data_IF_688113592498
#
_entry.id   IF_688113592498
#
_cell.length_a   1.000
_cell.length_b   1.000
_cell.length_c   1.000
_cell.angle_alpha   90.00
_cell.angle_beta   90.00
_cell.angle_gamma   90.00
#
_symmetry.space_group_name_H-M   'P 1'
#
loop_
_entity.id
_entity.type
_entity.pdbx_description
1 polymer ?
#
# COMPACT_ATOMS: atom_id res chain seq x y z
N UNK A 1 -2.65 -9.70 -14.76
CA UNK A 1 -3.59 -8.92 -14.46
C UNK A 1 -2.98 -7.26 -15.14
N UNK A 2 -1.99 -6.68 -15.45
CA UNK A 2 -2.09 -6.11 -16.26
C UNK A 2 -3.08 -5.54 -17.11
N UNK A 3 -3.08 -6.72 -18.01
CA UNK A 3 -4.79 -6.91 -19.08
C UNK A 3 -5.88 -6.40 -18.71
N UNK A 4 -5.93 -7.42 -17.44
CA UNK A 4 -7.34 -7.51 -17.00
C UNK A 4 -7.66 -6.06 -16.26
N UNK A 5 -6.65 -5.16 -16.14
CA UNK A 5 -6.62 -3.58 -15.23
C UNK A 5 -6.92 -2.98 -16.57
N UNK A 6 -6.85 -2.87 -17.63
CA UNK A 6 -6.68 -1.77 -18.96
C UNK A 6 -8.35 -2.64 -19.49
N UNK A 7 -8.67 -3.97 -19.28
CA UNK A 7 -9.89 -4.75 -19.40
C UNK A 7 -11.14 -3.74 -18.82
N UNK A 8 -11.08 -3.38 -17.64
CA UNK A 8 -12.06 -3.00 -16.80
C UNK A 8 -12.71 -1.66 -16.78
N UNK A 9 -11.62 -0.93 -18.00
CA UNK A 9 -11.87 0.88 -18.33
C UNK A 9 -12.07 1.03 -19.20
N UNK A 10 -12.78 0.13 -20.48
CA UNK A 10 -12.52 0.13 -21.51
C UNK A 10 -12.74 1.62 -22.89
N UNK A 11 -13.77 2.21 -21.70
CA UNK A 11 -13.63 3.48 -22.42
C UNK A 11 -13.48 5.11 -21.97
N UNK A 12 -12.25 4.65 -21.30
CA UNK A 12 -10.96 5.73 -20.96
C UNK A 12 -9.61 5.76 -21.04
N UNK A 13 -8.99 6.06 -21.24
CA UNK A 13 -7.47 6.61 -21.25
C UNK A 13 -6.88 5.60 -20.11
N UNK A 14 -6.10 4.90 -19.87
CA UNK A 14 -5.47 4.43 -18.35
C UNK A 14 -3.72 4.79 -17.96
N UNK A 15 -3.68 4.44 -17.21
CA UNK A 15 -2.29 4.48 -16.47
C UNK A 15 -1.94 3.59 -15.85
N UNK A 16 -1.04 2.60 -16.15
CA UNK A 16 -0.83 1.52 -15.34
C UNK A 16 0.46 1.40 -15.08
N UNK A 17 0.22 1.12 -13.82
CA UNK A 17 2.38 1.29 -13.29
C UNK A 17 1.93 -0.19 -12.52
N UNK A 18 2.86 -0.75 -13.18
CA UNK A 18 3.14 -2.52 -12.44
C UNK A 18 4.62 -2.52 -12.06
N UNK A 19 4.60 -3.17 -10.81
CA UNK A 19 5.68 -3.89 -10.31
C UNK A 19 5.59 -5.07 -10.18
N UNK A 20 7.48 -5.91 -10.98
CA UNK A 20 7.37 -7.32 -11.40
C UNK A 20 8.58 -7.14 -10.22
N UNK A 21 7.83 -8.70 -8.93
CA UNK A 21 8.96 -8.98 -8.01
C UNK A 21 9.99 -9.86 -8.17
N UNK A 22 10.04 -10.47 -9.23
CA UNK A 22 10.64 -11.95 -9.50
C UNK A 22 12.27 -11.58 -9.93
N UNK A 23 12.91 -10.46 -9.85
CA UNK A 23 14.10 -10.37 -10.01
C UNK A 23 14.59 -9.67 -8.52
N UNK A 24 13.96 -9.39 -7.32
CA UNK A 24 13.49 -8.38 -6.43
C UNK A 24 14.75 -9.43 -5.50
N UNK A 25 15.52 -9.09 -4.59
CA UNK A 25 16.55 -9.52 -3.43
C UNK A 25 16.87 -10.49 -2.96
N UNK A 26 16.91 -11.15 -2.17
CA UNK A 26 17.24 -12.38 -1.21
C UNK A 26 17.57 -13.65 -2.65
N UNK A 27 18.70 -13.74 -3.38
CA UNK A 27 19.15 -14.34 -4.30
C UNK A 27 19.61 -16.14 -3.58
N UNK A 28 19.16 -16.85 -3.82
CA UNK A 28 19.91 -18.21 -3.24
C UNK A 28 21.05 -18.54 -3.39
N UNK A 29 21.60 -19.00 -2.18
CA UNK A 29 23.18 -19.36 -2.17
C UNK A 29 23.10 -21.09 -2.86
N UNK A 30 22.30 -21.76 -2.37
CA UNK A 30 22.18 -22.88 -3.33
C UNK A 30 21.40 -22.96 -4.51
N UNK A 31 21.20 -23.61 -5.41
CA UNK A 31 20.67 -23.67 -6.57
C UNK A 31 18.98 -24.32 -6.01
N UNK A 32 17.93 -24.00 -6.71
CA UNK A 32 16.59 -23.43 -6.32
C UNK A 32 16.22 -24.12 -7.58
N UNK A 33 16.60 -23.87 -8.96
CA UNK A 33 15.94 -24.06 -10.14
C UNK A 33 16.37 -25.54 -10.45
N UNK A 34 15.68 -26.02 -10.66
CA UNK A 34 15.64 -27.47 -11.42
C UNK A 34 16.31 -27.99 -12.55
N UNK A 35 16.12 -27.00 -13.67
CA UNK A 35 16.61 -26.96 -14.79
C UNK A 35 16.83 -25.32 -15.02
N UNK A 36 17.49 -24.69 -14.99
CA UNK A 36 18.03 -23.63 -14.78
C UNK A 36 18.21 -23.21 -16.59
N UNK A 37 17.27 -22.20 -17.29
CA UNK A 37 17.32 -22.01 -19.00
C UNK A 37 18.96 -21.16 -19.26
N UNK A 38 19.47 -20.38 -18.12
CA UNK A 38 20.73 -20.09 -18.39
C UNK A 38 21.83 -20.47 -17.07
N UNK A 39 22.84 -20.62 -17.21
CA UNK A 39 24.11 -20.42 -16.38
C UNK A 39 24.88 -19.93 -16.28
N UNK A 40 25.47 -19.79 -15.16
CA UNK A 40 26.48 -18.71 -15.40
C UNK A 40 27.75 -19.25 -15.06
N UNK A 41 29.21 -18.69 -15.67
CA UNK A 41 30.86 -19.54 -15.58
C UNK A 41 31.33 -18.10 -15.55
N UNK A 42 32.45 -18.91 -14.76
CA UNK A 42 33.66 -17.56 -14.62
C UNK A 42 33.68 -17.16 -13.08
N UNK A 43 32.78 -17.71 -12.88
CA UNK A 43 32.67 -17.22 -11.19
C UNK A 43 33.36 -18.50 -10.06
N UNK A 44 33.62 -18.47 -9.45
CA UNK A 44 34.79 -19.43 -8.71
C UNK A 44 33.90 -19.54 -7.24
N UNK A 45 33.29 -19.10 -6.70
CA UNK A 45 32.68 -18.98 -6.07
C UNK A 45 31.12 -19.14 -5.98
N UNK A 46 30.99 -20.75 -5.91
CA UNK A 46 29.97 -21.50 -5.98
C UNK A 46 28.52 -20.98 -5.02
N UNK A 47 28.19 -20.50 -4.14
CA UNK A 47 27.01 -19.14 -3.88
C UNK A 47 26.85 -17.98 -4.49
N UNK A 48 27.87 -17.41 -4.66
CA UNK A 48 27.59 -16.24 -5.67
C UNK A 48 27.75 -16.99 -7.24
N UNK A 49 27.95 -17.59 -8.20
CA UNK A 49 27.22 -18.39 -8.97
C UNK A 49 25.90 -18.82 -8.86
N UNK A 50 25.63 -19.22 -8.03
CA UNK A 50 23.80 -19.83 -7.96
C UNK A 50 22.92 -18.62 -7.58
N UNK A 51 23.27 -17.24 -6.92
CA UNK A 51 22.65 -16.08 -7.26
C UNK A 51 22.58 -15.71 -7.98
N UNK A 52 23.67 -15.60 -9.17
CA UNK A 52 23.96 -15.06 -10.55
C UNK A 52 23.23 -15.73 -11.50
N UNK A 53 22.73 -17.56 -11.13
CA UNK A 53 22.37 -18.12 -11.91
C UNK A 53 20.68 -18.18 -11.95
N UNK A 54 20.42 -18.09 -10.31
CA UNK A 54 19.04 -17.53 -9.97
C UNK A 54 18.52 -16.18 -10.51
N UNK A 55 19.52 -14.97 -10.41
CA UNK A 55 18.94 -13.33 -10.93
C UNK A 55 18.80 -13.74 -12.41
N UNK A 56 19.57 -14.25 -13.33
CA UNK A 56 19.49 -14.44 -14.71
C UNK A 56 18.56 -15.18 -15.60
N UNK A 57 18.09 -16.05 -14.72
CA UNK A 57 16.77 -17.22 -14.91
C UNK A 57 15.53 -16.51 -14.45
N UNK A 58 15.36 -15.08 -13.83
CA UNK A 58 14.10 -14.62 -12.92
C UNK A 58 14.14 -13.37 -14.01
N UNK A 59 14.97 -12.73 -14.96
CA UNK A 59 15.44 -11.45 -15.57
C UNK A 59 14.88 -12.46 -16.92
N UNK A 60 15.17 -13.33 -17.27
CA UNK A 60 14.58 -14.13 -18.64
C UNK A 60 13.06 -14.11 -18.54
N UNK A 61 12.37 -14.89 -17.32
CA UNK A 61 11.09 -14.23 -17.13
C UNK A 61 10.56 -13.01 -17.22
N UNK A 62 11.21 -11.84 -16.99
CA UNK A 62 10.34 -10.48 -17.03
C UNK A 62 10.40 -10.34 -18.27
N UNK A 63 11.29 -10.58 -19.21
CA UNK A 63 11.42 -10.32 -20.56
C UNK A 63 10.76 -11.25 -21.26
N UNK A 64 10.27 -12.39 -20.95
CA UNK A 64 9.17 -13.08 -21.37
C UNK A 64 7.66 -12.53 -21.45
N UNK A 65 7.55 -12.09 -19.55
CA UNK A 65 6.50 -11.43 -19.44
C UNK A 65 6.26 -10.17 -20.48
N UNK A 66 7.40 -9.26 -20.36
CA UNK A 66 7.37 -8.09 -21.39
C UNK A 66 6.91 -8.58 -22.67
N UNK A 67 7.21 -9.46 -23.48
CA UNK A 67 7.21 -9.90 -24.65
C UNK A 67 5.36 -10.46 -24.87
N UNK A 68 4.99 -11.10 -23.89
CA UNK A 68 3.42 -11.29 -23.55
C UNK A 68 2.66 -10.52 -23.34
N UNK A 69 3.13 -9.47 -22.93
CA UNK A 69 2.40 -8.27 -22.51
C UNK A 69 2.34 -7.78 -24.02
N UNK A 70 3.05 -7.04 -24.66
CA UNK A 70 3.56 -6.38 -25.79
C UNK A 70 2.98 -7.18 -26.74
N UNK A 71 2.97 -8.56 -26.94
CA UNK A 71 1.95 -9.25 -28.05
C UNK A 71 0.55 -9.09 -27.73
N UNK A 72 0.50 -8.96 -26.58
CA UNK A 72 -1.26 -8.74 -26.02
C UNK A 72 -1.62 -7.24 -26.69
N UNK A 73 -0.86 -6.34 -25.78
CA UNK A 73 -0.87 -5.01 -26.69
C UNK A 73 -0.86 -4.27 -27.97
N UNK A 74 -0.36 -5.01 -28.67
CA UNK A 74 -0.31 -4.99 -30.30
C UNK A 74 -1.56 -5.37 -30.93
N UNK A 75 -2.35 -6.22 -30.05
CA UNK A 75 -3.76 -6.35 -30.96
C UNK A 75 -4.58 -5.47 -30.91
N UNK A 76 -4.42 -4.34 -29.86
CA UNK A 76 -5.10 -3.75 -29.81
C UNK A 76 -5.32 -2.34 -30.45
N UNK A 77 -6.97 -1.90 -30.55
CA UNK A 77 -6.93 -0.72 -31.66
C UNK A 77 -6.68 0.71 -30.55
N UNK A 78 -5.90 0.56 -29.86
CA UNK A 78 -5.97 1.72 -28.68
C UNK A 78 -4.17 1.76 -29.15
N UNK A 79 -4.62 3.68 -29.06
CA UNK A 79 -2.84 3.87 -28.72
C UNK A 79 -2.39 3.65 -27.73
N UNK A 80 -1.00 2.80 -27.43
CA UNK A 80 -0.80 2.31 -26.48
C UNK A 80 1.16 2.81 -26.34
N UNK A 81 1.46 2.98 -25.10
CA UNK A 81 3.14 3.19 -24.99
C UNK A 81 3.24 2.51 -23.23
N UNK A 82 4.34 1.50 -23.68
CA UNK A 82 4.92 0.96 -22.77
C UNK A 82 6.45 1.47 -22.16
N UNK A 83 6.73 1.40 -21.35
CA UNK A 83 7.81 1.65 -20.86
C UNK A 83 7.97 0.89 -19.49
N UNK A 84 9.51 0.09 -19.88
CA UNK A 84 10.17 -1.21 -18.63
C UNK A 84 11.35 -0.38 -18.13
N UNK A 85 11.51 -0.06 -17.16
CA UNK A 85 12.87 -0.08 -16.26
C UNK A 85 13.26 -0.70 -15.06
N UNK A 86 14.62 -0.51 -15.03
CA UNK A 86 15.13 -1.25 -13.69
C UNK A 86 15.24 -0.21 -12.18
N UNK A 87 14.33 0.15 -11.74
CA UNK A 87 14.88 0.59 -10.72
C UNK A 87 15.72 1.07 -10.32
N UNK A 88 16.77 -0.45 -9.69
CA UNK A 88 18.17 -0.56 -8.99
C UNK A 88 18.74 -1.69 -9.93
N UNK A 89 19.97 -2.06 -9.54
CA UNK A 89 20.99 -3.14 -9.68
C UNK A 89 20.78 -4.10 -8.78
N UNK A 90 20.87 -5.37 -9.16
CA UNK A 90 20.50 -6.75 -8.14
C UNK A 90 21.49 -6.20 -6.63
N UNK A 91 21.38 -6.78 -5.57
CA UNK A 91 22.15 -6.09 -4.49
C UNK A 91 23.19 -7.70 -3.88
N UNK A 92 24.09 -7.87 -5.16
CA UNK A 92 24.95 -8.65 -5.17
C UNK A 92 26.76 -8.40 -4.82
N UNK A 93 26.70 -7.02 -4.48
CA UNK A 93 27.69 -6.54 -3.92
C UNK A 93 28.72 -5.88 -5.33
N UNK A 94 27.86 -5.04 -6.37
CA UNK A 94 28.42 -4.74 -7.62
C UNK A 94 28.95 -3.75 -7.08
N UNK A 95 30.00 -3.08 -7.65
CA UNK A 95 31.32 -1.81 -7.60
C UNK A 95 31.13 -0.70 -8.89
N UNK A 96 31.20 0.28 -8.78
CA UNK A 96 31.26 0.72 -10.45
C UNK A 96 32.28 0.34 -11.13
N UNK A 97 33.37 -0.43 -10.59
CA UNK A 97 34.59 -1.07 -11.52
C UNK A 97 33.82 -1.93 -12.11
N UNK A 98 32.64 -2.95 -11.98
CA UNK A 98 31.96 -3.99 -12.15
C UNK A 98 31.51 -3.44 -13.63
N UNK A 99 30.84 -2.25 -13.80
CA UNK A 99 29.66 -1.41 -14.34
C UNK A 99 30.70 -1.18 -16.19
N UNK A 100 30.20 -1.79 -16.70
CA UNK A 100 30.70 -0.53 -18.29
C UNK A 100 30.31 0.63 -18.45
N UNK A 101 29.02 1.21 -17.28
CA UNK A 101 28.81 2.59 -16.94
C UNK A 101 29.95 3.53 -16.27
N UNK A 102 30.50 2.29 -15.31
CA UNK A 102 31.36 2.97 -14.53
C UNK A 102 30.68 3.68 -13.10
N UNK A 103 29.20 3.24 -13.33
CA UNK A 103 27.95 3.92 -12.00
C UNK A 103 27.49 2.83 -11.61
N UNK A 104 26.65 2.23 -10.65
CA UNK A 104 25.97 1.30 -9.97
C UNK A 104 24.47 1.94 -10.35
N UNK A 105 24.62 3.38 -10.37
CA UNK A 105 23.35 4.08 -9.95
C UNK A 105 22.29 3.85 -11.44
N UNK A 106 23.31 3.65 -12.69
CA UNK A 106 22.88 3.39 -13.82
C UNK A 106 22.14 2.21 -14.13
N UNK A 107 20.58 2.52 -14.51
CA UNK A 107 19.87 0.85 -14.82
C UNK A 107 19.67 1.26 -16.47
N UNK A 108 18.80 0.32 -17.14
CA UNK A 108 18.18 0.42 -18.46
C UNK A 108 16.93 0.82 -18.42
N UNK A 109 16.32 1.34 -19.22
CA UNK A 109 14.90 1.60 -19.56
C UNK A 109 14.83 1.42 -21.46
N UNK A 110 14.02 0.97 -21.64
CA UNK A 110 13.17 0.48 -23.18
C UNK A 110 11.46 0.83 -23.16
N UNK A 111 11.43 1.40 -24.05
CA UNK A 111 9.94 1.49 -24.60
C UNK A 111 9.50 0.92 -25.94
N UNK A 112 7.59 1.12 -26.23
CA UNK A 112 7.69 0.08 -26.88
C UNK A 112 6.05 1.23 -27.44
N UNK A 113 5.75 1.28 -28.54
CA UNK A 113 4.39 1.92 -28.53
C UNK A 113 3.69 1.36 -29.71
N UNK A 114 2.64 1.30 -30.42
CA UNK A 114 1.74 1.12 -31.56
C UNK A 114 1.62 2.10 -32.47
N UNK A 115 1.90 3.93 -31.28
CA UNK A 115 1.73 4.82 -32.64
C UNK A 115 2.47 5.65 -33.12
N UNK A 116 3.05 4.42 -33.89
CA UNK A 116 4.67 4.88 -34.82
C UNK A 116 5.25 5.89 -34.48
N UNK A 117 5.33 6.58 -32.71
CA UNK A 117 6.43 7.02 -32.52
C UNK A 117 8.41 6.37 -32.90
N UNK A 118 8.78 7.26 -33.03
CA UNK A 118 10.35 7.24 -33.56
C UNK A 118 10.90 6.80 -32.18
N UNK A 119 11.95 5.93 -32.15
CA UNK A 119 12.86 5.31 -31.24
C UNK A 119 13.79 6.69 -30.98
N UNK A 120 14.16 6.93 -30.38
CA UNK A 120 14.90 7.89 -29.10
C UNK A 120 15.75 7.39 -28.35
N UNK A 121 17.06 7.24 -28.43
CA UNK A 121 18.07 6.77 -27.42
C UNK A 121 18.78 7.98 -26.50
N UNK A 122 18.31 7.95 -25.84
CA UNK A 122 18.76 8.95 -24.67
C UNK A 122 19.07 8.63 -23.30
N UNK A 123 20.18 9.46 -22.57
CA UNK A 123 20.62 8.83 -21.06
C UNK A 123 19.46 10.26 -20.32
N UNK A 124 18.81 9.69 -19.42
CA UNK A 124 18.14 10.50 -18.65
C UNK A 124 18.14 10.38 -16.89
N UNK A 125 17.71 11.14 -16.11
CA UNK A 125 17.53 10.93 -14.55
C UNK A 125 16.43 9.93 -14.44
N UNK A 126 15.76 9.60 -13.70
CA UNK A 126 14.91 8.81 -13.45
C UNK A 126 13.62 9.52 -13.15
N UNK A 127 13.51 11.00 -12.42
CA UNK A 127 12.67 11.79 -12.59
C UNK A 127 12.29 12.76 -13.86
N UNK A 128 12.90 12.46 -14.97
CA UNK A 128 12.78 12.65 -16.10
C UNK A 128 12.46 12.43 -17.09
N UNK A 129 12.09 10.36 -16.72
CA UNK A 129 11.57 9.71 -17.82
C UNK A 129 10.68 10.06 -17.99
N UNK A 130 9.13 10.12 -17.58
CA UNK A 130 7.88 10.27 -17.56
C UNK A 130 7.61 11.61 -18.43
N UNK A 131 8.31 12.96 -18.09
CA UNK A 131 8.31 13.73 -18.97
C UNK A 131 8.40 13.89 -20.09
N UNK A 132 9.70 12.80 -20.26
CA UNK A 132 10.40 13.01 -22.07
C UNK A 132 9.72 11.45 -22.91
N UNK A 133 8.71 10.87 -22.10
CA UNK A 133 7.82 9.73 -23.11
C UNK A 133 6.38 11.31 -22.87
N UNK A 134 6.03 11.76 -22.32
CA UNK A 134 4.88 12.52 -22.55
C UNK A 134 4.81 13.78 -23.30
N UNK A 135 6.16 14.19 -23.81
CA UNK A 135 7.38 15.15 -24.46
C UNK A 135 6.39 14.60 -25.75
N UNK A 136 7.16 13.38 -26.24
CA UNK A 136 7.31 12.44 -27.17
C UNK A 136 5.66 12.36 -27.64
N UNK A 137 4.72 11.97 -26.83
CA UNK A 137 3.19 11.83 -27.41
C UNK A 137 2.23 13.18 -27.80
N UNK A 138 2.99 14.33 -27.10
CA UNK A 138 2.33 15.70 -27.21
C UNK A 138 1.22 16.05 -25.65
N UNK A 139 1.63 15.35 -25.13
CA UNK A 139 0.90 15.57 -23.53
C UNK A 139 1.63 16.74 -22.79
N UNK A 140 1.56 17.51 -22.43
CA UNK A 140 2.11 18.76 -22.18
C UNK A 140 1.68 19.66 -21.07
N UNK A 141 0.52 18.89 -20.41
CA UNK A 141 -0.56 19.54 -19.05
C UNK A 141 0.34 18.67 -18.16
N UNK A 142 0.14 19.26 -16.91
CA UNK A 142 0.40 19.27 -15.70
C UNK A 142 2.28 20.09 -15.39
N UNK A 143 2.00 21.22 -14.01
CA UNK A 143 2.92 22.07 -13.84
C UNK A 143 4.46 21.45 -13.69
N UNK A 144 4.27 20.30 -13.15
CA UNK A 144 5.91 19.52 -12.82
C UNK A 144 6.16 18.80 -14.40
N UNK A 145 5.21 18.05 -14.99
CA UNK A 145 5.91 17.81 -16.27
C UNK A 145 6.40 19.11 -17.39
N UNK A 146 5.29 19.63 -17.22
CA UNK A 146 5.53 20.59 -18.26
C UNK A 146 7.06 21.79 -17.80
N UNK A 147 7.18 21.71 -16.32
CA UNK A 147 8.49 21.86 -16.28
C UNK A 147 9.83 21.27 -16.62
N UNK A 148 9.75 20.15 -16.18
CA UNK A 148 10.96 18.88 -16.71
C UNK A 148 10.70 19.14 -18.40
N UNK A 149 9.52 19.13 -19.24
CA UNK A 149 9.97 19.25 -20.45
C UNK A 149 10.61 20.90 -21.21
N UNK A 150 10.31 21.74 -20.51
CA UNK A 150 11.22 22.77 -20.64
C UNK A 150 12.60 23.10 -20.57
N UNK A 151 12.37 22.81 -19.14
CA UNK A 151 14.09 22.57 -18.25
C UNK A 151 14.86 21.62 -18.20
N UNK A 152 14.52 20.29 -18.11
CA UNK A 152 15.40 19.42 -18.20
C UNK A 152 16.73 19.49 -19.10
N UNK A 153 16.93 20.11 -20.15
CA UNK A 153 17.90 20.65 -21.23
C UNK A 153 18.84 21.83 -20.65
N UNK A 154 18.13 22.31 -19.89
CA UNK A 154 18.76 23.10 -18.95
C UNK A 154 20.43 23.49 -19.11
N UNK A 155 21.53 23.92 -19.49
CA UNK A 155 22.80 23.96 -19.33
C UNK A 155 23.22 24.24 -17.46
N UNK A 156 22.50 24.98 -17.02
CA UNK A 156 22.86 25.22 -15.57
C UNK A 156 21.49 24.16 -14.96
N UNK A 157 22.13 22.81 -14.88
CA UNK A 157 21.48 21.60 -14.00
C UNK A 157 21.22 22.54 -13.02
N UNK A 158 21.57 22.94 -11.53
CA UNK A 158 21.75 23.64 -10.74
C UNK A 158 20.50 24.28 -10.31
N UNK A 159 20.61 24.97 -11.52
CA UNK A 159 18.40 26.06 -11.86
C UNK A 159 17.60 25.51 -12.16
N UNK A 160 18.12 24.17 -12.66
CA UNK A 160 16.70 23.79 -12.93
C UNK A 160 16.20 22.45 -11.97
N UNK A 161 17.21 21.97 -11.29
CA UNK A 161 16.96 21.75 -9.54
C UNK A 161 16.22 22.48 -8.94
N UNK A 162 16.63 23.51 -8.64
CA UNK A 162 16.48 24.79 -7.96
C UNK A 162 14.96 24.74 -7.96
N UNK A 163 14.67 24.88 -9.55
CA UNK A 163 13.05 25.20 -9.71
C UNK A 163 11.87 24.14 -9.59
N UNK A 164 12.56 22.82 -9.55
CA UNK A 164 11.80 21.58 -9.09
C UNK A 164 11.50 21.59 -7.57
N UNK A 165 12.56 21.82 -6.99
CA UNK A 165 12.28 22.36 -4.90
C UNK A 165 11.39 23.23 -5.02
N UNK A 166 11.51 24.66 -5.61
CA UNK A 166 10.57 25.66 -5.33
C UNK A 166 9.30 25.03 -5.91
N UNK A 167 8.44 24.30 -7.07
CA UNK A 167 7.78 23.85 -7.32
C UNK A 167 7.42 22.89 -5.99
N UNK A 168 8.20 21.63 -5.70
CA UNK A 168 7.86 20.90 -4.67
C UNK A 168 7.28 21.63 -3.34
N UNK A 169 7.98 22.96 -3.17
CA UNK A 169 7.59 23.00 -1.88
C UNK A 169 6.17 24.08 -2.17
N UNK A 170 5.93 24.88 -3.25
CA UNK A 170 4.88 25.63 -3.51
C UNK A 170 3.32 24.24 -3.44
N UNK A 171 3.71 23.34 -4.23
CA UNK A 171 2.93 22.43 -4.10
C UNK A 171 2.35 21.73 -2.64
N UNK A 172 3.38 21.38 -2.06
CA UNK A 172 3.18 20.66 -0.66
C UNK A 172 3.41 21.50 0.19
N UNK A 173 4.03 22.24 0.71
CA UNK A 173 4.14 23.10 1.89
C UNK A 173 3.67 24.64 1.46
N UNK A 174 4.11 25.22 0.42
CA UNK A 174 3.53 26.15 0.07
C UNK A 174 2.24 27.08 -0.26
N UNK A 175 1.84 27.98 -0.65
CA UNK A 175 0.92 28.90 -0.97
C UNK A 175 0.18 28.04 -2.35
N UNK A 176 0.58 27.66 -2.70
CA UNK A 176 0.30 26.59 -3.64
C UNK A 176 -0.08 27.95 -5.38
N UNK A 177 0.93 28.54 -5.45
CA UNK A 177 1.06 29.71 -6.74
C UNK A 177 0.76 29.15 -7.94
N UNK A 178 1.50 28.24 -7.87
CA UNK A 178 1.20 27.42 -9.37
C UNK A 178 -0.47 26.83 -9.48
N UNK A 179 -1.07 26.84 -8.83
CA UNK A 179 -2.62 26.66 -8.71
C UNK A 179 -3.25 27.72 -8.65
N UNK A 180 -2.93 28.92 -8.63
CA UNK A 180 -3.97 30.02 -7.95
C UNK A 180 -4.38 30.15 -6.80
N UNK A 181 -3.51 29.31 -5.73
CA UNK A 181 -3.56 29.61 -4.49
C UNK A 181 -4.82 28.24 -3.72
N UNK A 182 -5.40 27.17 -4.87
CA UNK A 182 -6.31 26.64 -4.96
C UNK A 182 -5.44 25.37 -4.75
N UNK A 183 -6.28 23.90 -3.90
CA UNK A 183 -6.09 23.07 -4.37
C UNK A 183 -6.62 21.93 -5.78
N UNK A 184 -5.67 21.71 -6.51
CA UNK A 184 -6.23 21.70 -8.03
C UNK A 184 -6.85 20.36 -7.92
N UNK A 185 -6.60 19.46 -7.30
CA UNK A 185 -7.46 18.24 -7.28
C UNK A 185 -7.73 18.14 -5.65
N UNK A 186 -9.06 17.83 -5.38
CA UNK A 186 -9.48 17.63 -4.03
C UNK A 186 -9.29 16.43 -3.63
N UNK A 187 -9.46 16.29 -2.28
CA UNK A 187 -8.78 15.03 -1.45
C UNK A 187 -9.90 13.60 -2.24
N UNK A 188 -9.45 12.71 -2.43
CA UNK A 188 -10.27 12.06 -2.94
C UNK A 188 -10.78 10.77 -1.36
N UNK A 189 -11.67 10.29 -1.57
CA UNK A 189 -12.12 8.81 -0.56
C UNK A 189 -11.16 7.65 -0.97
N UNK A 190 -10.12 8.17 -1.47
CA UNK A 190 -8.97 7.03 -1.60
C UNK A 190 -8.99 6.37 -0.12
N UNK A 191 -9.10 4.88 0.26
CA UNK A 191 -8.81 3.86 1.32
C UNK A 191 -7.56 3.05 0.77
N UNK A 192 -6.75 3.26 1.79
CA UNK A 192 -5.27 2.37 1.54
C UNK A 192 -5.57 0.65 1.50
N UNK A 193 -6.63 0.45 0.88
CA UNK A 193 -7.10 -1.59 0.64
C UNK A 193 -7.51 -1.99 1.91
N UNK A 194 -7.91 -0.70 3.27
CA UNK A 194 -8.35 -1.35 4.02
C UNK A 194 -10.00 -1.16 4.15
N UNK A 195 -10.65 -2.29 4.71
CA UNK A 195 -11.93 -2.30 4.44
C UNK A 195 -12.28 -1.58 6.05
N UNK A 196 -13.29 -0.76 5.87
CA UNK A 196 -13.76 -0.19 7.53
C UNK A 196 -13.90 -1.03 8.65
N UNK A 197 -13.44 -0.49 9.44
CA UNK A 197 -13.58 -1.42 11.00
C UNK A 197 -14.80 -1.11 11.92
N UNK A 198 -15.32 -1.77 12.07
CA UNK A 198 -16.64 -1.65 12.87
C UNK A 198 -16.32 -3.00 14.34
N UNK A 199 -16.55 -2.14 15.68
CA UNK A 199 -16.81 -2.49 17.12
C UNK A 199 -18.49 -2.85 17.21
N UNK A 200 -19.14 -3.98 17.03
CA UNK A 200 -20.29 -4.53 17.64
C UNK A 200 -20.90 -4.95 18.99
N UNK A 201 -20.23 -5.49 19.69
CA UNK A 201 -20.29 -6.01 20.59
C UNK A 201 -18.96 -6.44 21.21
N UNK A 202 -19.24 -6.90 23.01
CA UNK A 202 -18.59 -7.37 23.58
C UNK A 202 -18.77 -8.55 23.89
N UNK A 203 -17.94 -9.53 24.76
CA UNK A 203 -18.25 -10.45 25.66
C UNK A 203 -17.23 -10.93 27.33
N UNK A 204 -17.57 -11.27 27.91
CA UNK A 204 -16.42 -11.93 28.60
C UNK A 204 -16.35 -13.58 28.29
N UNK A 205 -15.05 -14.17 28.93
CA UNK A 205 -14.36 -15.37 28.89
C UNK A 205 -15.49 -15.74 30.04
N UNK A 206 -15.40 -17.07 30.19
CA UNK A 206 -16.20 -17.87 30.99
C UNK A 206 -15.02 -18.19 32.32
N UNK A 207 -13.97 -17.63 32.60
CA UNK A 207 -12.95 -17.51 33.26
C UNK A 207 -12.87 -16.13 33.80
N UNK A 208 -13.64 -15.11 33.36
CA UNK A 208 -13.59 -13.79 33.13
C UNK A 208 -11.92 -13.18 33.45
N UNK A 209 -10.83 -13.78 32.29
CA UNK A 209 -9.84 -13.27 32.57
C UNK A 209 -10.00 -12.57 31.15
N UNK A 210 -10.31 -12.56 30.37
CA UNK A 210 -10.33 -11.93 29.15
C UNK A 210 -11.81 -11.47 28.68
N UNK A 211 -11.60 -10.21 27.92
CA UNK A 211 -12.67 -9.70 26.99
C UNK A 211 -12.87 -10.09 25.56
N UNK A 212 -13.47 -10.26 24.56
CA UNK A 212 -13.80 -10.69 23.54
C UNK A 212 -14.35 -9.35 23.14
N UNK A 213 -13.64 -8.98 22.14
CA UNK A 213 -14.52 -7.92 21.33
C UNK A 213 -14.88 -8.17 19.73
N UNK A 214 -15.81 -7.86 19.56
CA UNK A 214 -16.59 -9.09 18.31
C UNK A 214 -16.68 -7.09 17.36
N UNK A 215 -16.60 -7.55 16.30
CA UNK A 215 -16.65 -6.79 15.28
C UNK A 215 -16.49 -6.87 13.66
N UNK A 216 -16.07 -6.64 12.50
CA UNK A 216 -15.93 -6.62 11.30
C UNK A 216 -14.78 -6.59 10.75
N UNK A 217 -13.96 -6.78 9.81
CA UNK A 217 -12.46 -6.37 9.19
C UNK A 217 -11.78 -6.22 9.89
N UNK A 218 -11.36 -7.06 10.90
CA UNK A 218 -10.70 -7.37 11.68
C UNK A 218 -8.97 -7.71 11.15
N UNK A 219 -8.34 -7.16 11.24
CA UNK A 219 -6.29 -7.85 10.96
C UNK A 219 -5.44 -8.63 12.17
N UNK A 220 -4.63 -8.84 12.17
CA UNK A 220 -3.65 -8.87 12.87
C UNK A 220 -2.62 -7.84 13.37
N UNK A 221 -3.11 -7.02 12.53
CA UNK A 221 -2.60 -5.56 12.81
C UNK A 221 -3.37 -4.59 13.43
N UNK A 222 -4.89 -5.33 13.64
CA UNK A 222 -5.85 -4.32 14.73
C UNK A 222 -5.49 -4.88 16.00
N UNK A 223 -5.47 -3.28 16.52
CA UNK A 223 -5.22 -3.05 17.86
C UNK A 223 -6.65 -2.28 18.67
N UNK A 224 -7.02 -2.74 20.22
CA UNK A 224 -7.88 -2.17 20.84
C UNK A 224 -7.24 -1.25 21.39
N UNK A 225 -8.29 -0.23 21.82
CA UNK A 225 -7.50 1.01 23.00
C UNK A 225 -9.35 1.28 23.47
N UNK A 226 -8.42 1.32 24.95
CA UNK A 226 -9.53 1.52 26.13
C UNK A 226 -9.44 2.85 26.52
N UNK A 227 -10.15 3.68 26.25
CA UNK A 227 -9.99 5.45 26.62
C UNK A 227 -9.19 6.07 25.99
N UNK A 228 -8.86 5.46 24.42
CA UNK A 228 -7.71 6.18 23.65
C UNK A 228 -6.48 5.47 24.07
N UNK A 229 -6.33 4.73 24.85
CA UNK A 229 -5.06 3.89 25.47
C UNK A 229 -4.76 2.33 24.49
N UNK A 230 -4.04 2.40 24.20
CA UNK A 230 -3.59 0.94 23.39
C UNK A 230 -3.51 -0.03 23.90
N UNK A 231 -4.42 -1.26 24.44
CA UNK A 231 -4.12 -1.98 25.15
C UNK A 231 -3.34 -3.35 24.59
N UNK A 232 -3.21 -4.29 25.16
CA UNK A 232 -2.26 -5.80 24.62
C UNK A 232 -3.61 -6.43 23.88
N UNK A 233 -4.02 -6.46 22.33
CA UNK A 233 -4.72 -7.24 22.09
C UNK A 233 -3.90 -8.50 21.40
N UNK A 234 -4.86 -9.48 21.48
CA UNK A 234 -4.77 -11.05 20.37
C UNK A 234 -5.89 -10.74 19.37
N UNK A 235 -5.30 -11.18 18.32
CA UNK A 235 -6.13 -11.16 17.01
C UNK A 235 -6.48 -12.98 16.79
N UNK A 236 -7.95 -12.46 17.11
CA UNK A 236 -8.44 -14.04 16.77
C UNK A 236 -8.70 -14.62 15.53
N UNK A 237 -9.67 -13.56 14.76
CA UNK A 237 -10.14 -14.27 13.16
C UNK A 237 -10.99 -12.37 13.31
N UNK A 238 -11.02 -12.22 11.66
CA UNK A 238 -11.65 -11.11 11.32
C UNK A 238 -13.28 -10.10 11.88
N UNK A 239 -13.62 -11.04 12.58
CA UNK A 239 -14.67 -10.84 13.46
C UNK A 239 -14.39 -10.75 15.03
N UNK A 240 -13.16 -11.01 15.52
CA UNK A 240 -13.05 -11.17 17.04
C UNK A 240 -11.53 -11.13 17.26
N UNK A 241 -11.54 -10.47 18.35
CA UNK A 241 -9.80 -9.21 19.15
C UNK A 241 -10.22 -10.09 20.50
N UNK A 242 -9.24 -10.51 21.10
CA UNK A 242 -9.02 -10.84 22.67
C UNK A 242 -7.93 -9.37 23.00
N UNK A 243 -8.76 -9.27 24.39
CA UNK A 243 -8.01 -8.13 25.28
C UNK A 243 -8.33 -8.60 26.98
N UNK A 244 -7.03 -8.35 27.80
CA UNK A 244 -7.02 -9.09 29.33
C UNK A 244 -8.15 -7.93 29.79
N UNK A 245 -9.04 -8.31 30.69
CA UNK A 245 -10.11 -8.34 31.36
C UNK A 245 -9.93 -6.99 32.30
N UNK A 246 -8.65 -7.54 33.05
CA UNK A 246 -8.21 -5.60 33.50
C UNK A 246 -7.78 -4.56 32.85
N UNK A 247 -7.69 -4.66 31.49
CA UNK A 247 -7.49 -3.61 30.74
C UNK A 247 -8.78 -2.90 30.17
N UNK A 248 -9.74 -3.42 30.68
CA UNK A 248 -11.35 -2.19 30.94
C UNK A 248 -12.26 -2.60 32.02
N UNK A 249 -12.88 -1.40 31.96
CA UNK A 249 -14.24 -1.39 33.28
C UNK A 249 -15.55 -1.11 32.73
N UNK A 250 -15.99 -1.25 33.65
CA UNK A 250 -17.84 -0.80 33.55
C UNK A 250 -17.53 1.06 33.02
N UNK A 251 -18.46 1.25 31.72
CA UNK A 251 -18.38 2.46 31.01
C UNK A 251 -17.40 2.77 30.51
N UNK A 252 -16.12 2.07 30.52
CA UNK A 252 -14.76 2.59 29.41
C UNK A 252 -15.30 2.39 27.62
N UNK A 253 -14.78 3.47 27.04
CA UNK A 253 -14.66 3.22 25.54
C UNK A 253 -13.85 2.32 25.02
N UNK A 254 -14.69 1.83 23.77
CA UNK A 254 -13.60 0.83 23.23
C UNK A 254 -13.47 1.26 21.24
N UNK A 255 -12.50 1.18 21.17
CA UNK A 255 -12.17 1.32 19.64
C UNK A 255 -11.28 0.07 18.82
N UNK A 256 -11.47 0.07 17.84
CA UNK A 256 -10.52 -0.92 17.40
C UNK A 256 -9.46 0.26 15.82
N UNK A 257 -8.45 0.22 16.37
CA UNK A 257 -7.40 1.01 15.37
C UNK A 257 -6.57 0.14 14.53
N UNK A 258 -6.74 0.24 13.17
CA UNK A 258 -5.90 -0.99 12.35
C UNK A 258 -4.31 -0.23 12.22
N UNK A 259 -3.47 -0.67 12.94
CA UNK A 259 -2.36 -0.05 12.74
C UNK A 259 -1.22 -0.37 11.26
N UNK A 260 -0.20 0.62 11.19
CA UNK A 260 0.71 0.22 10.52
C UNK A 260 2.39 -0.14 11.19
N UNK A 261 3.13 -0.07 10.86
CA UNK A 261 4.69 0.24 10.77
C UNK A 261 4.45 1.43 11.70
N UNK A 262 5.56 1.35 12.58
CA UNK A 262 5.58 2.97 13.47
C UNK A 262 4.36 3.59 14.28
N UNK A 263 3.57 3.03 14.67
CA UNK A 263 2.44 3.29 15.31
C UNK A 263 1.06 4.22 14.50
N UNK A 264 1.40 4.03 13.03
CA UNK A 264 0.63 4.58 12.29
C UNK A 264 -0.75 4.07 12.87
N UNK A 265 -1.49 4.78 12.66
CA UNK A 265 -2.98 4.51 12.55
C UNK A 265 -3.42 4.79 10.98
N UNK A 266 -4.48 4.17 10.35
CA UNK A 266 -4.55 4.12 9.37
C UNK A 266 -6.79 4.14 9.49
N UNK A 267 -7.11 3.27 10.17
CA UNK A 267 -8.73 3.31 10.49
C UNK A 267 -8.98 3.40 11.56
N UNK A 268 -9.72 3.40 11.96
CA UNK A 268 -10.54 4.01 13.82
C UNK A 268 -12.14 3.11 13.39
N UNK A 269 -12.21 1.96 14.27
CA UNK A 269 -13.46 2.27 14.41
C UNK A 269 -14.49 3.18 15.17
N UNK A 270 -15.56 2.27 15.15
CA UNK A 270 -16.32 3.48 15.97
C UNK A 270 -16.27 3.28 17.34
N UNK A 271 -16.96 4.38 18.35
CA UNK A 271 -16.77 4.03 19.67
C UNK A 271 -17.99 3.02 19.64
N UNK A 272 -17.29 2.32 20.95
CA UNK A 272 -18.14 1.51 22.16
C UNK A 272 -18.13 1.23 23.44
N UNK A 273 -19.02 1.34 23.58
CA UNK A 273 -18.91 1.12 25.40
C UNK A 273 -19.12 0.14 26.22
N UNK A 274 -18.36 -0.21 26.78
CA UNK A 274 -17.91 -1.52 27.38
C UNK A 274 -18.92 -1.90 28.46
N UNK A 275 -19.53 -2.72 28.61
CA UNK A 275 -20.75 -3.38 29.78
C UNK A 275 -20.26 -3.91 30.71
N UNK A 276 -20.16 -3.95 31.69
CA UNK A 276 -19.48 -5.30 32.75
C UNK A 276 -20.67 -6.38 32.86
N UNK A 277 -20.61 -6.88 32.63
CA UNK A 277 -22.16 -8.26 32.73
C UNK A 277 -21.73 -8.36 34.73
N UNK A 278 -21.14 -8.13 35.70
CA UNK A 278 -21.26 -8.55 36.72
C UNK A 278 -22.09 -7.34 36.84
N UNK A 279 -22.03 -6.07 36.61
CA UNK A 279 -22.33 -4.85 37.16
C UNK A 279 -23.66 -4.61 37.00
N UNK A 280 -24.54 -5.67 35.81
CA UNK A 280 -26.09 -5.62 34.98
C UNK A 280 -26.71 -6.30 36.21
N UNK A 281 -25.95 -8.17 36.59
CA UNK A 281 -26.63 -8.35 37.83
C UNK A 281 -27.05 -7.44 39.63
N UNK A 282 -26.18 -7.04 39.63
CA UNK A 282 -26.52 -6.33 40.46
C UNK A 282 -27.47 -5.28 40.84
N UNK A 283 -27.93 -4.56 39.43
CA UNK A 283 -29.08 -3.59 39.45
C UNK A 283 -30.74 -4.52 39.53
N UNK A 284 -30.40 -5.65 38.87
CA UNK A 284 -31.81 -6.54 38.81
C UNK A 284 -32.49 -7.02 40.44
N UNK A 285 -31.24 -7.17 41.03
CA UNK A 285 -31.50 -8.01 42.53
C UNK A 285 -32.43 -7.56 43.59
N UNK A 286 -33.10 -5.52 43.24
CA UNK A 286 -33.90 -5.64 44.37
C UNK A 286 -34.81 -6.25 44.18
N UNK A 287 -35.35 -7.44 45.48
CA UNK A 287 -36.60 -8.24 45.23
C UNK A 287 -37.70 -6.59 45.57
N UNK A 288 -39.13 -7.07 45.39
CA UNK A 288 -40.40 -5.92 45.60
C UNK A 288 -40.76 -6.79 47.37
N UNK A 289 -40.28 -5.85 48.44
CA UNK A 289 -40.81 -5.99 49.61
C UNK A 289 -42.17 -6.01 49.94
N UNK A 290 -42.85 -7.72 50.06
CA UNK A 290 -43.60 -8.14 50.51
C UNK A 290 -44.06 -8.16 51.92
N UNK A 291 -44.96 -6.56 52.19
CA UNK A 291 -46.01 -6.18 53.10
C UNK A 291 -46.78 -5.53 52.80
N UNK A 292 -48.32 -6.06 52.57
CA UNK A 292 -49.29 -5.52 52.81
C UNK A 292 -50.21 -6.84 52.82
N UNK A 293 -50.62 -6.23 54.38
CA UNK A 293 -51.76 -7.02 55.07
C UNK A 293 -53.21 -6.92 54.32
N UNK A 294 -53.42 -8.21 54.55
CA UNK A 294 -55.07 -8.06 54.26
C UNK A 294 -56.02 -7.62 55.04
N UNK A 295 -56.68 -6.84 54.73
CA UNK A 295 -58.31 -6.40 55.71
C UNK A 295 -59.51 -6.81 54.44
N UNK A 296 -60.24 -7.83 54.95
CA UNK A 296 -61.52 -8.13 54.46
C UNK A 296 -62.70 -7.34 54.65
N UNK A 297 -63.52 -6.87 53.78
CA UNK A 297 -64.93 -5.97 54.47
C UNK A 297 -65.69 -6.58 53.21
N UNK A 298 -66.71 -7.51 53.57
CA UNK A 298 -68.04 -8.02 53.13
C UNK A 298 -68.61 -6.59 53.06
N UNK A 299 -69.56 -6.83 51.85
CA UNK A 299 -70.99 -6.97 51.54
C UNK A 299 -71.35 -6.34 50.29
N UNK A 300 -72.08 -8.02 50.11
CA UNK A 300 -73.94 -7.73 49.77
C UNK A 300 -74.25 -6.60 48.14
N UNK A 301 -74.40 -6.61 47.60
CA UNK A 301 -75.40 -7.45 46.66
C UNK A 301 -75.26 -7.27 45.54
#
# INVERSE_FOLDING_TARGET
ETIKTLDSTPDQPDFTYTITVGTHGDYPKTPVIASPVYTVSGVDDEEKKNQWTYYINQLNEVDTFLNDLITELSKRDEDTIVVAFGDHLPTMGLEDSDMKSGDIYKTKYVTWNNMGLKKQDADLYAYQLMASITDSTGIHEGTILNYHQTQMNNADHTAYLDGLDNLQYDILYGNRYCYDGKDKYPATDIVMGIDDVTVSETSDSIGGSEVFVYGNNFTKWSKVFVNDEKVNTTFSNSGCLIIPKDSVKDGDTIKVCQMGSNSTIFRESNMYTYKDPAVEETVTGTEPDSNTESTVSESQK
#
